data_IF_246128416322
#
_entry.id   IF_246128416322
#
_cell.length_a   1.000
_cell.length_b   1.000
_cell.length_c   1.000
_cell.angle_alpha   90.00
_cell.angle_beta   90.00
_cell.angle_gamma   90.00
#
_symmetry.space_group_name_H-M   'P 1'
#
loop_
_entity.id
_entity.type
_entity.pdbx_description
1 polymer ?
#
# COMPACT_ATOMS: atom_id res chain seq x y z
N UNK A 1 6.61 4.38 -16.69
CA UNK A 1 7.25 4.07 -16.23
C UNK A 1 8.66 4.08 -16.80
N UNK A 2 8.79 3.53 -17.78
CA UNK A 2 10.37 3.61 -18.92
C UNK A 2 10.56 4.87 -19.08
N UNK A 3 11.85 5.40 -18.20
CA UNK A 3 12.43 6.87 -18.51
C UNK A 3 12.00 7.61 -17.40
N UNK A 4 11.38 7.29 -15.99
CA UNK A 4 11.62 7.77 -15.29
C UNK A 4 12.51 7.59 -14.03
N UNK A 5 13.86 6.65 -14.21
CA UNK A 5 14.61 6.57 -13.25
C UNK A 5 14.37 5.58 -12.44
N UNK A 6 12.83 4.67 -12.19
CA UNK A 6 12.72 4.02 -11.20
C UNK A 6 13.69 2.67 -11.12
N UNK A 7 13.91 2.25 -12.72
CA UNK A 7 14.72 1.04 -13.08
C UNK A 7 16.06 0.83 -12.13
N UNK A 8 16.72 2.46 -12.69
CA UNK A 8 18.18 2.77 -12.40
C UNK A 8 18.17 2.77 -10.71
N UNK A 9 17.09 2.92 -9.99
CA UNK A 9 17.32 3.54 -8.47
C UNK A 9 17.45 2.28 -7.91
N UNK A 10 16.49 0.99 -8.67
CA UNK A 10 16.90 -0.22 -7.96
C UNK A 10 17.68 -0.89 -8.60
N UNK A 11 18.41 -0.91 -9.71
CA UNK A 11 19.86 -1.33 -9.45
C UNK A 11 20.65 -0.77 -9.02
N UNK A 12 21.23 0.81 -8.90
CA UNK A 12 22.05 1.49 -7.89
C UNK A 12 22.24 1.10 -6.76
N UNK A 13 21.01 1.14 -5.93
CA UNK A 13 20.61 0.95 -4.47
C UNK A 13 21.07 -0.78 -4.50
N UNK A 14 21.27 -1.76 -5.21
CA UNK A 14 21.39 -2.97 -5.20
C UNK A 14 20.84 -3.64 -4.97
N UNK A 15 19.30 -3.35 -4.95
CA UNK A 15 17.77 -3.98 -4.50
C UNK A 15 17.69 -5.17 -5.08
N UNK A 16 17.78 -4.97 -6.72
CA UNK A 16 17.38 -5.84 -7.60
C UNK A 16 19.02 -6.31 -8.91
N UNK A 17 18.47 -6.88 -9.35
CA UNK A 17 19.87 -7.39 -10.40
C UNK A 17 19.42 -7.09 -11.82
N UNK A 18 20.57 -6.53 -12.33
CA UNK A 18 19.96 -6.60 -13.72
C UNK A 18 19.36 -7.61 -14.28
N UNK A 19 19.02 -8.48 -14.23
CA UNK A 19 18.82 -9.97 -14.69
C UNK A 19 17.05 -10.30 -14.56
N UNK A 20 17.19 -9.80 -12.78
CA UNK A 20 15.70 -9.59 -11.81
C UNK A 20 15.14 -8.76 -11.87
N UNK A 21 15.42 -7.28 -12.94
CA UNK A 21 14.85 -6.23 -13.21
C UNK A 21 13.04 -6.54 -13.94
N UNK A 22 13.33 -6.96 -14.22
CA UNK A 22 12.25 -7.49 -15.58
C UNK A 22 11.13 -7.88 -14.91
N UNK A 23 11.68 -9.07 -13.73
CA UNK A 23 10.50 -9.83 -12.96
C UNK A 23 9.78 -9.22 -12.18
N UNK A 24 10.66 -8.37 -11.39
CA UNK A 24 10.16 -7.50 -10.76
C UNK A 24 8.99 -5.99 -11.20
N UNK A 25 9.54 -5.93 -12.51
CA UNK A 25 8.80 -4.40 -13.22
C UNK A 25 7.77 -5.22 -13.69
N UNK A 26 7.21 -5.92 -14.00
CA UNK A 26 5.97 -6.77 -14.49
C UNK A 26 5.57 -7.83 -14.02
N UNK A 27 6.00 -7.64 -12.26
CA UNK A 27 4.76 -8.45 -11.20
C UNK A 27 5.32 -9.72 -10.91
N UNK A 28 5.97 -10.72 -11.70
CA UNK A 28 6.07 -11.70 -11.73
C UNK A 28 7.04 -12.35 -10.78
N UNK A 29 7.79 -11.65 -9.91
CA UNK A 29 7.94 -11.90 -8.77
C UNK A 29 7.46 -10.91 -8.20
N UNK A 30 6.36 -11.41 -7.74
CA UNK A 30 5.42 -10.67 -6.55
C UNK A 30 6.25 -10.70 -5.22
N UNK A 31 6.69 -10.73 -4.43
CA UNK A 31 7.23 -11.06 -3.21
C UNK A 31 8.62 -9.73 -3.25
N UNK A 32 8.96 -9.95 -4.29
CA UNK A 32 10.35 -9.10 -4.55
C UNK A 32 9.96 -8.19 -4.80
N UNK A 33 8.52 -8.09 -6.08
CA UNK A 33 8.58 -6.69 -6.08
C UNK A 33 7.47 -5.67 -4.75
N UNK A 34 6.81 -6.10 -4.17
CA UNK A 34 6.64 -5.37 -3.34
C UNK A 34 7.53 -4.95 -2.17
N UNK A 35 8.47 -6.06 -1.73
CA UNK A 35 9.74 -5.57 -1.08
C UNK A 35 10.32 -4.46 -1.41
N UNK A 36 10.62 -4.32 -2.73
CA UNK A 36 11.24 -3.34 -3.47
C UNK A 36 10.28 -2.05 -3.39
N UNK A 37 9.33 -2.11 -3.28
CA UNK A 37 8.05 -1.14 -3.43
C UNK A 37 8.23 -0.24 -2.04
N UNK A 38 8.26 -1.13 -1.19
CA UNK A 38 7.83 -0.73 0.12
C UNK A 38 9.22 -0.01 0.25
N UNK A 39 10.89 -0.47 0.44
CA UNK A 39 11.80 -0.11 0.63
C UNK A 39 11.94 0.95 -0.27
N UNK A 40 11.49 1.18 -1.53
CA UNK A 40 11.68 3.16 -2.45
C UNK A 40 10.52 3.91 -1.11
N UNK A 41 9.14 3.49 -1.29
CA UNK A 41 7.96 4.04 -0.55
C UNK A 41 8.65 4.79 1.06
N UNK A 42 9.43 4.00 1.53
CA UNK A 42 9.90 4.50 3.21
C UNK A 42 11.25 5.13 2.50
N UNK A 43 12.28 5.14 2.10
CA UNK A 43 12.92 6.10 1.63
C UNK A 43 12.50 7.44 0.98
N UNK A 44 11.49 7.32 -0.06
CA UNK A 44 10.97 8.68 -0.58
C UNK A 44 10.15 9.57 0.39
N UNK A 45 9.42 8.98 1.41
CA UNK A 45 8.80 9.20 2.30
C UNK A 45 9.56 10.15 3.48
N UNK A 46 10.89 9.33 3.62
CA UNK A 46 12.02 10.14 4.81
C UNK A 46 12.73 11.34 3.76
N UNK A 47 12.41 11.24 3.10
CA UNK A 47 13.34 12.33 1.94
C UNK A 47 12.47 13.56 1.90
N UNK A 48 11.06 13.07 2.05
CA UNK A 48 10.43 13.94 1.73
C UNK A 48 10.13 15.05 3.12
N UNK A 49 10.24 14.33 4.17
CA UNK A 49 10.25 14.53 5.75
C UNK A 49 11.70 15.65 6.22
N UNK A 50 12.86 14.83 5.41
CA UNK A 50 13.91 15.76 5.48
C UNK A 50 13.39 17.29 5.09
N UNK A 51 13.39 17.07 3.71
CA UNK A 51 12.74 18.31 3.02
C UNK A 51 12.14 19.02 3.59
N UNK A 52 11.22 18.81 4.30
CA UNK A 52 10.51 19.55 4.98
C UNK A 52 10.83 19.92 6.40
N UNK A 53 11.68 19.75 7.13
CA UNK A 53 12.11 20.15 8.36
C UNK A 53 13.08 21.29 7.76
N UNK A 54 13.94 20.97 6.91
CA UNK A 54 15.05 22.05 6.06
C UNK A 54 14.11 23.14 5.52
N UNK A 55 12.94 23.13 5.06
CA UNK A 55 12.58 24.05 4.46
C UNK A 55 11.05 25.08 5.38
N UNK A 56 10.72 24.22 6.39
CA UNK A 56 9.92 25.24 7.19
C UNK A 56 10.31 24.78 8.63
N UNK A 57 11.54 25.12 9.17
CA UNK A 57 12.51 24.93 10.15
C UNK A 57 12.51 24.53 11.19
N UNK A 58 11.43 23.32 11.12
CA UNK A 58 10.87 22.97 12.62
C UNK A 58 11.70 21.67 13.10
N UNK A 59 11.94 22.63 14.38
CA UNK A 59 12.52 21.34 15.74
C UNK A 59 11.44 20.39 16.07
N UNK A 60 11.19 19.15 16.11
CA UNK A 60 10.28 17.86 15.89
C UNK A 60 10.63 17.87 17.38
N UNK A 61 10.41 18.81 18.66
CA UNK A 61 10.73 18.21 19.85
C UNK A 61 9.26 18.29 20.46
N UNK A 62 8.50 17.11 20.20
CA UNK A 62 7.39 16.39 20.87
C UNK A 62 8.19 15.12 21.44
N UNK A 63 7.73 15.19 22.49
CA UNK A 63 7.89 13.85 23.66
C UNK A 63 6.86 12.94 22.88
N UNK A 64 5.86 13.17 22.59
CA UNK A 64 4.88 12.05 22.12
C UNK A 64 5.39 11.31 21.00
N UNK A 65 5.80 12.30 20.35
CA UNK A 65 6.22 11.13 18.98
C UNK A 65 7.91 10.45 19.39
N UNK A 66 8.72 10.93 20.04
CA UNK A 66 9.89 10.12 20.82
C UNK A 66 9.22 8.55 21.10
N UNK A 67 8.21 9.09 22.13
CA UNK A 67 7.06 8.02 22.83
C UNK A 67 6.81 6.63 21.86
N UNK A 68 5.69 7.32 20.30
CA UNK A 68 5.55 6.70 19.63
C UNK A 68 6.24 5.84 18.92
N UNK A 69 7.47 6.44 18.60
CA UNK A 69 8.71 5.72 17.82
C UNK A 69 9.45 4.47 18.90
N UNK A 70 9.33 4.96 20.52
CA UNK A 70 9.72 3.31 21.39
C UNK A 70 8.63 2.80 21.22
N UNK A 71 7.56 3.09 21.35
CA UNK A 71 6.58 2.04 21.71
C UNK A 71 5.28 2.27 20.46
N UNK A 72 5.70 1.91 19.43
CA UNK A 72 4.53 1.59 18.67
C UNK A 72 2.59 0.52 19.12
N UNK A 73 2.07 1.48 19.91
CA UNK A 73 0.77 0.87 20.06
C UNK A 73 -0.42 1.63 19.95
N UNK A 74 -1.16 1.47 20.21
CA UNK A 74 -2.79 1.91 19.58
C UNK A 74 -3.24 3.39 20.86
N UNK A 75 -2.91 3.09 21.78
CA UNK A 75 -2.96 3.81 22.55
C UNK A 75 -2.12 4.91 22.93
N UNK A 76 -0.69 4.77 22.44
CA UNK A 76 0.15 5.90 22.04
C UNK A 76 0.05 6.34 20.96
N UNK A 77 -0.66 6.01 19.75
CA UNK A 77 -1.45 6.73 18.60
C UNK A 77 -2.07 7.81 18.97
N UNK A 78 -2.86 6.93 19.56
CA UNK A 78 -4.41 7.84 19.88
C UNK A 78 -4.00 9.14 20.80
N UNK A 79 -3.00 8.95 22.08
CA UNK A 79 -2.33 9.85 22.54
C UNK A 79 -1.89 10.75 21.86
N UNK A 80 -0.81 10.36 21.11
CA UNK A 80 0.05 11.32 19.84
C UNK A 80 -1.05 12.08 19.12
N UNK A 81 -2.23 11.44 18.34
CA UNK A 81 -3.24 12.12 17.29
C UNK A 81 -4.00 12.86 18.64
N UNK A 82 -3.91 12.96 19.99
CA UNK A 82 -4.82 14.13 20.60
C UNK A 82 -3.65 15.33 21.01
N UNK A 83 -2.77 14.88 20.74
CA UNK A 83 -1.69 16.15 21.65
C UNK A 83 -1.94 17.35 19.69
N UNK A 84 -2.18 18.44 20.60
CA UNK A 84 -2.12 20.10 19.74
C UNK A 84 -1.40 19.73 19.21
N UNK A 85 0.34 20.30 19.61
CA UNK A 85 1.61 20.16 18.78
C UNK A 85 1.85 19.17 17.85
N UNK A 86 1.74 17.84 18.40
CA UNK A 86 2.03 17.17 17.72
C UNK A 86 0.69 17.14 15.76
N UNK A 87 -0.87 17.22 16.36
CA UNK A 87 -1.40 17.94 15.09
C UNK A 87 -0.84 18.89 14.50
N UNK A 88 -0.51 19.90 14.99
CA UNK A 88 0.33 21.02 14.25
C UNK A 88 1.13 20.64 13.44
N UNK A 89 2.42 20.02 13.54
CA UNK A 89 3.47 19.66 12.50
C UNK A 89 2.43 18.33 11.83
N UNK A 90 1.69 17.41 12.11
CA UNK A 90 1.32 16.39 11.06
C UNK A 90 0.38 17.61 10.06
N UNK A 91 -0.28 18.21 10.80
CA UNK A 91 -1.36 19.83 9.76
C UNK A 91 -0.31 20.13 8.82
N UNK A 92 0.60 20.42 9.43
CA UNK A 92 1.50 21.30 8.57
C UNK A 92 2.50 20.55 7.41
N UNK A 93 3.08 19.12 7.36
CA UNK A 93 3.32 18.10 6.49
C UNK A 93 2.66 17.73 5.75
N UNK A 94 1.17 17.56 5.86
CA UNK A 94 0.01 17.23 4.83
C UNK A 94 -0.33 18.68 4.23
N UNK A 95 0.03 19.61 4.97
CA UNK A 95 -0.07 20.91 3.73
C UNK A 95 1.44 20.83 3.02
N UNK A 96 2.43 20.38 3.70
CA UNK A 96 3.51 20.16 2.39
C UNK A 96 3.08 19.35 1.30
N UNK A 97 2.98 18.56 1.92
CA UNK A 97 2.99 17.30 0.61
C UNK A 97 1.59 17.62 -0.34
N UNK A 98 0.74 19.11 0.33
CA UNK A 98 -0.02 19.36 -1.21
C UNK A 98 0.43 20.43 -1.90
N UNK A 99 1.30 21.23 -1.15
CA UNK A 99 2.33 22.10 -1.78
C UNK A 99 3.08 21.79 -3.38
N UNK A 100 3.61 20.19 -2.84
CA UNK A 100 4.47 19.73 -3.46
C UNK A 100 3.93 18.57 -4.54
N UNK A 101 2.27 18.33 -4.42
CA UNK A 101 1.55 17.81 -5.23
C UNK A 101 1.09 19.01 -6.32
N UNK A 102 0.98 20.53 -6.03
CA UNK A 102 0.66 21.41 -6.46
C UNK A 102 2.06 21.94 -7.52
N UNK A 103 3.04 21.69 -7.62
CA UNK A 103 4.44 21.27 -8.35
C UNK A 103 5.29 22.37 -7.71
N UNK A 104 5.36 22.13 -6.50
CA UNK A 104 6.38 23.70 -5.78
C UNK A 104 7.78 23.37 -6.34
N UNK A 105 8.08 21.54 -6.27
CA UNK A 105 9.15 20.91 -6.61
C UNK A 105 9.57 20.66 -8.69
N UNK A 106 8.60 21.52 -9.14
CA UNK A 106 8.10 21.03 -10.21
C UNK A 106 7.28 19.92 -11.22
N UNK A 107 7.81 19.08 -12.27
CA UNK A 107 7.12 18.23 -12.18
C UNK A 107 7.61 16.85 -12.07
N UNK A 108 8.84 16.43 -11.56
CA UNK A 108 9.47 15.61 -10.96
C UNK A 108 9.15 15.24 -9.90
N UNK A 109 8.77 16.43 -8.55
CA UNK A 109 8.02 15.81 -7.64
C UNK A 109 7.05 15.67 -7.27
N UNK A 110 6.07 16.49 -8.59
CA UNK A 110 4.04 15.48 -8.31
C UNK A 110 4.66 14.77 -9.22
N UNK A 111 5.15 13.90 -9.78
CA UNK A 111 5.14 12.36 -10.00
C UNK A 111 5.98 11.64 -8.95
N UNK A 112 6.62 11.88 -8.28
CA UNK A 112 7.30 11.06 -7.31
C UNK A 112 5.87 11.12 -6.17
N UNK A 113 5.12 12.02 -5.72
CA UNK A 113 4.21 11.99 -5.03
C UNK A 113 3.14 11.41 -5.34
N UNK A 114 3.00 11.11 -6.83
CA UNK A 114 1.94 10.25 -7.35
C UNK A 114 2.24 8.82 -6.95
N UNK A 115 3.61 8.54 -7.27
CA UNK A 115 3.88 6.99 -6.96
C UNK A 115 3.97 7.27 -5.51
N UNK A 116 4.15 8.19 -5.12
CA UNK A 116 3.72 7.62 -3.25
C UNK A 116 2.49 7.63 -3.09
N UNK A 117 1.74 7.88 -3.54
CA UNK A 117 0.05 7.84 -3.59
C UNK A 117 -0.44 6.29 -3.62
N UNK A 118 0.28 6.38 -4.87
CA UNK A 118 0.15 4.61 -5.73
C UNK A 118 0.19 3.31 -4.83
N UNK A 119 1.49 3.69 -4.54
CA UNK A 119 1.90 3.09 -3.02
C UNK A 119 1.66 2.74 -1.86
N UNK A 120 1.03 3.95 -1.46
CA UNK A 120 0.37 3.65 -0.13
C UNK A 120 -1.16 3.06 -0.24
N UNK A 121 -1.96 3.29 -1.38
CA UNK A 121 -3.21 2.61 -1.51
C UNK A 121 -3.00 1.08 -1.37
N UNK A 122 -1.58 0.59 -2.33
CA UNK A 122 -1.13 -0.46 -2.82
C UNK A 122 -0.87 -1.26 -1.29
N UNK A 123 -0.34 -0.77 -0.25
CA UNK A 123 -0.01 -1.12 1.05
C UNK A 123 -1.12 -1.35 1.74
N UNK A 124 -1.99 -0.33 1.72
CA UNK A 124 -3.15 -0.07 2.58
C UNK A 124 -4.27 -0.99 2.06
N UNK A 125 -4.19 -1.86 1.42
CA UNK A 125 -5.12 -2.73 0.87
C UNK A 125 -3.96 -4.34 0.88
N UNK A 126 -3.02 -4.52 0.85
CA UNK A 126 -2.45 -4.90 1.50
C UNK A 126 -2.65 -5.29 3.37
N UNK A 127 -2.44 -3.93 3.90
CA UNK A 127 -2.86 -4.02 5.51
C UNK A 127 -4.27 -4.60 5.41
N UNK A 128 -4.96 -4.13 5.13
CA UNK A 128 -6.98 -4.33 4.88
C UNK A 128 -6.87 -6.14 4.78
N UNK A 129 -6.31 -7.00 4.12
CA UNK A 129 -6.35 -7.91 3.77
C UNK A 129 -5.97 -8.79 5.68
N UNK A 130 -4.92 -8.29 5.87
CA UNK A 130 -3.97 -8.68 6.91
C UNK A 130 -4.72 -8.34 8.28
N UNK A 131 -5.49 -7.63 8.58
CA UNK A 131 -6.45 -7.14 9.59
C UNK A 131 -7.99 -7.30 9.37
N UNK A 132 -8.13 -7.76 8.10
CA UNK A 132 -9.99 -8.13 7.90
C UNK A 132 -10.34 -6.74 7.76
N UNK A 133 -10.47 -5.59 7.54
CA UNK A 133 -10.82 -3.92 8.26
C UNK A 133 -11.30 -4.15 6.49
N UNK A 134 -12.85 -4.63 6.36
CA UNK A 134 -13.87 -4.13 5.47
C UNK A 134 -13.94 -3.00 4.88
N UNK A 135 -14.14 -1.90 5.65
CA UNK A 135 -14.61 -0.39 5.31
C UNK A 135 -13.01 0.08 4.75
N UNK A 136 -12.03 -0.45 5.59
CA UNK A 136 -10.86 0.40 4.77
C UNK A 136 -10.70 -0.40 3.28
N UNK A 137 -10.83 -2.08 3.51
CA UNK A 137 -10.89 -2.85 2.41
C UNK A 137 -12.19 -2.18 0.82
N UNK A 138 -13.14 -1.57 0.78
CA UNK A 138 -14.31 -1.24 0.30
C UNK A 138 -13.04 0.74 -0.38
N UNK A 139 -12.69 0.94 0.56
CA UNK A 139 -12.23 2.26 0.19
C UNK A 139 -11.16 2.61 -0.84
N UNK A 140 -10.08 1.35 -0.40
CA UNK A 140 -8.87 0.97 -1.04
C UNK A 140 -9.09 0.64 -2.47
N UNK A 141 -10.50 -0.38 -2.74
CA UNK A 141 -10.64 -1.13 -4.17
C UNK A 141 -11.34 0.10 -4.68
N UNK A 142 -12.17 1.09 -4.52
CA UNK A 142 -12.31 2.23 -5.10
C UNK A 142 -11.39 2.95 -5.54
N UNK A 143 -10.31 3.37 -4.68
CA UNK A 143 -9.14 4.39 -5.35
C UNK A 143 -8.40 3.74 -6.17
N UNK A 144 -8.31 2.22 -5.84
CA UNK A 144 -7.74 1.48 -6.89
C UNK A 144 -8.12 1.83 -8.47
N UNK A 145 -9.48 1.86 -8.11
CA UNK A 145 -10.35 1.71 -10.09
C UNK A 145 -9.21 2.61 -10.97
N UNK A 146 -9.69 3.75 -10.05
CA UNK A 146 -8.98 5.28 -10.69
C UNK A 146 -7.98 4.91 -11.29
N UNK A 147 -6.56 4.17 -10.38
CA UNK A 147 -5.86 4.22 -10.69
C UNK A 147 -5.33 3.06 -12.07
N UNK A 148 -5.79 1.82 -12.20
CA UNK A 148 -6.34 1.21 -12.98
C UNK A 148 -6.74 1.85 -14.81
N UNK A 149 -7.76 2.35 -14.03
CA UNK A 149 -8.46 3.26 -15.52
C UNK A 149 -7.50 4.43 -16.01
N UNK A 150 -6.86 5.14 -15.56
CA UNK A 150 -6.01 6.62 -15.67
C UNK A 150 -4.65 5.85 -16.15
N UNK A 151 -3.50 5.04 -15.11
CA UNK A 151 -2.54 5.03 -15.24
C UNK A 151 -1.91 3.72 -15.80
N UNK A 152 -2.42 3.02 -15.53
CA UNK A 152 -2.17 1.90 -16.27
C UNK A 152 -2.67 0.25 -17.39
N UNK A 153 -3.48 1.19 -18.07
CA UNK A 153 -3.90 0.38 -19.13
C UNK A 153 -4.93 -0.45 -18.90
N UNK A 154 -5.29 -0.67 -17.23
CA UNK A 154 -6.56 -1.72 -17.27
C UNK A 154 -7.69 -1.72 -17.21
N UNK A 155 -7.81 -1.21 -18.40
CA UNK A 155 -9.38 -1.10 -18.57
C UNK A 155 -10.43 -2.10 -18.06
N UNK A 156 -9.82 -3.77 -18.67
CA UNK A 156 -10.66 -4.16 -17.93
C UNK A 156 -10.82 -4.72 -16.16
N UNK A 157 -9.55 -4.50 -15.72
CA UNK A 157 -9.51 -4.13 -14.46
C UNK A 157 -10.74 -3.31 -13.66
N UNK A 158 -10.17 -2.31 -14.31
CA UNK A 158 -11.20 -0.70 -13.95
C UNK A 158 -12.28 -1.03 -13.84
N UNK A 159 -12.77 -1.48 -14.74
CA UNK A 159 -14.44 -2.10 -14.79
C UNK A 159 -15.05 -2.79 -14.05
N UNK A 160 -14.53 -3.84 -13.83
CA UNK A 160 -15.11 -5.00 -12.85
C UNK A 160 -14.58 -4.53 -11.27
N UNK A 161 -13.93 -3.79 -11.19
CA UNK A 161 -13.70 -2.78 -9.43
C UNK A 161 -14.64 -2.09 -9.72
N UNK A 162 -14.94 -1.06 -10.49
CA UNK A 162 -15.80 -0.22 -10.46
C UNK A 162 -17.26 -1.43 -10.39
N UNK A 163 -17.47 -2.03 -10.40
CA UNK A 163 -19.05 -3.05 -10.25
C UNK A 163 -18.51 -3.83 -9.25
N UNK A 164 -17.80 -4.02 -8.79
CA UNK A 164 -17.49 -4.36 -7.44
C UNK A 164 -17.26 -4.01 -6.18
N UNK A 165 -17.32 -2.08 -6.52
CA UNK A 165 -17.45 -1.04 -5.50
C UNK A 165 -19.08 -1.04 -5.26
N UNK A 166 -19.28 -0.50 -6.57
CA UNK A 166 -21.21 -0.25 -5.99
C UNK A 166 -22.44 -1.59 -5.68
N UNK A 167 -21.21 -2.95 -6.11
CA UNK A 167 -21.94 -4.28 -5.38
C UNK A 167 -21.51 -4.00 -3.87
N UNK A 168 -20.37 -3.88 -2.92
CA UNK A 168 -19.60 -3.40 -1.87
C UNK A 168 -20.69 -2.40 -1.15
N UNK A 169 -21.14 -1.50 -1.63
CA UNK A 169 -21.86 -0.18 -1.49
C UNK A 169 -23.28 -1.12 -1.11
N UNK A 170 -23.88 -1.30 -1.91
CA UNK A 170 -25.36 -2.05 -1.86
C UNK A 170 -25.55 -3.45 -1.21
N UNK A 171 -24.36 -3.90 -0.14
CA UNK A 171 -24.46 -4.77 -0.16
C UNK A 171 -25.20 -5.33 0.80
N UNK A 172 -25.46 -4.59 1.80
CA UNK A 172 -26.86 -4.41 2.98
C UNK A 172 -28.18 -4.68 2.13
N UNK A 173 -28.42 -4.00 0.56
CA UNK A 173 -29.81 -3.77 0.30
C UNK A 173 -29.75 -4.92 -0.37
N UNK A 174 -28.49 -5.49 -1.58
CA UNK A 174 -28.74 -6.83 -1.73
C UNK A 174 -28.76 -8.51 -1.30
N UNK A 175 -27.91 -8.19 -0.41
CA UNK A 175 -27.86 -9.42 0.90
C UNK A 175 -27.48 -9.25 2.15
N UNK A 176 -28.77 -8.90 3.05
CA UNK A 176 -28.89 -8.30 4.03
C UNK A 176 -28.03 -9.40 4.87
N UNK A 177 -27.03 -9.01 5.98
CA UNK A 177 -26.63 -9.71 6.75
C UNK A 177 -24.86 -10.08 6.09
N UNK A 178 -24.62 -9.96 4.69
CA UNK A 178 -23.50 -9.67 4.03
C UNK A 178 -22.29 -9.08 4.60
N UNK A 179 -22.20 -8.01 5.43
CA UNK A 179 -21.74 -6.87 5.98
C UNK A 179 -20.97 -7.76 7.01
N UNK A 180 -21.89 -8.36 7.93
CA UNK A 180 -21.66 -9.08 8.73
C UNK A 180 -20.52 -10.53 8.97
N UNK A 181 -21.22 -11.15 7.55
CA UNK A 181 -19.64 -12.14 7.27
C UNK A 181 -18.67 -11.55 6.57
N UNK A 182 -18.62 -10.63 5.98
CA UNK A 182 -17.30 -10.08 5.54
C UNK A 182 -16.20 -9.85 6.74
N UNK A 183 -17.01 -8.71 7.67
CA UNK A 183 -16.53 -8.39 9.25
C UNK A 183 -15.77 -9.79 9.76
N UNK A 184 -16.97 -10.90 9.45
CA UNK A 184 -16.16 -11.92 10.55
C UNK A 184 -14.72 -12.87 10.15
N UNK A 185 -15.03 -12.63 8.53
CA UNK A 185 -13.27 -12.97 7.82
C UNK A 185 -13.83 -13.81 6.68
N UNK A 186 -14.21 -13.21 6.11
CA UNK A 186 -14.99 -13.90 4.14
C UNK A 186 -13.99 -12.92 3.72
N UNK A 187 -13.29 -11.62 3.49
CA UNK A 187 -12.54 -11.33 3.01
C UNK A 187 -10.71 -11.72 2.94
N UNK A 188 -10.39 -12.67 3.44
CA UNK A 188 -9.01 -13.26 4.11
C UNK A 188 -9.09 -14.18 5.11
N UNK A 189 -8.34 -15.23 4.54
CA UNK A 189 -8.41 -16.61 5.32
C UNK A 189 -6.90 -16.73 5.56
N UNK A 190 -6.79 -17.16 6.88
CA UNK A 190 -5.51 -17.73 7.45
C UNK A 190 -5.32 -19.00 7.26
N UNK A 191 -3.56 -19.50 7.40
CA UNK A 191 -3.79 -20.65 6.92
C UNK A 191 -2.70 -21.20 8.33
N UNK A 192 -2.05 -19.79 9.01
CA UNK A 192 -1.83 -20.76 10.67
C UNK A 192 -2.50 -19.36 11.50
N UNK A 193 -2.62 -19.69 12.99
CA UNK A 193 -3.21 -19.14 13.88
C UNK A 193 -2.58 -17.33 14.44
N UNK A 194 -1.21 -17.46 13.50
CA UNK A 194 -0.56 -16.03 13.63
C UNK A 194 -1.23 -15.23 13.46
N UNK A 195 -0.86 -13.99 13.92
CA UNK A 195 -1.77 -12.55 13.78
C UNK A 195 -0.69 -11.95 12.60
N UNK A 196 -1.63 -11.00 11.63
CA UNK A 196 -1.24 -10.97 10.42
C UNK A 196 -0.84 -11.81 9.70
N UNK A 197 -1.29 -13.39 9.37
CA UNK A 197 -0.86 -14.41 8.59
C UNK A 197 -2.19 -14.75 7.42
N UNK A 198 -3.34 -13.63 7.77
CA UNK A 198 -4.43 -13.73 7.01
C UNK A 198 -3.76 -13.35 5.63
N UNK A 199 -4.00 -14.17 4.68
CA UNK A 199 -3.88 -14.01 3.03
C UNK A 199 -5.31 -14.00 2.10
N UNK A 200 -5.40 -13.19 0.76
CA UNK A 200 -7.00 -12.90 0.11
C UNK A 200 -7.33 -14.73 0.07
N UNK A 201 -8.12 -14.68 0.30
CA UNK A 201 -8.84 -16.01 -0.28
C UNK A 201 -8.72 -16.30 -1.60
N UNK A 202 -8.46 -15.92 -2.65
CA UNK A 202 -8.23 -16.59 -3.95
C UNK A 202 -6.86 -16.57 -4.32
N UNK A 203 -5.94 -16.10 -3.62
CA UNK A 203 -4.39 -15.92 -3.47
C UNK A 203 -4.04 -17.58 -2.78
N UNK A 204 -4.67 -17.34 -1.40
CA UNK A 204 -4.93 -18.68 -0.88
C UNK A 204 -5.16 -20.33 -1.55
N UNK A 205 -6.34 -19.80 -2.18
CA UNK A 205 -6.99 -20.87 -2.66
C UNK A 205 -5.80 -21.14 -4.18
N UNK A 206 -5.05 -20.51 -4.99
CA UNK A 206 -4.54 -20.36 -6.02
C UNK A 206 -3.35 -21.27 -5.77
N UNK A 207 -2.10 -20.70 -4.76
CA UNK A 207 -1.65 -21.40 -4.10
C UNK A 207 -1.65 -22.71 -3.50
N UNK A 208 -2.58 -23.19 -3.01
CA UNK A 208 -3.15 -24.45 -2.30
C UNK A 208 -3.46 -25.47 -3.56
N UNK A 209 -4.26 -25.03 -4.59
CA UNK A 209 -4.43 -25.84 -5.56
C UNK A 209 -3.17 -25.92 -6.86
N UNK A 210 -2.38 -25.36 -6.67
CA UNK A 210 -0.86 -25.09 -7.20
C UNK A 210 -0.06 -25.87 -6.50
N UNK A 211 -0.17 -25.97 -5.11
CA UNK A 211 0.54 -27.56 -4.22
C UNK A 211 0.14 -28.89 -4.51
N UNK A 212 -0.78 -28.94 -5.05
CA UNK A 212 -2.31 -30.03 -4.79
C UNK A 212 -1.33 -30.47 -6.22
N UNK A 213 -1.51 -29.80 -7.75
CA UNK A 213 -1.00 -29.90 -8.53
C UNK A 213 0.36 -30.04 -8.93
N UNK A 214 0.98 -29.80 -8.51
CA UNK A 214 2.54 -30.15 -8.47
C UNK A 214 2.95 -31.38 -7.58
N UNK A 215 2.58 -32.81 -8.01
CA UNK A 215 3.08 -34.03 -7.96
C UNK A 215 4.50 -34.25 -7.20
N UNK A 216 4.78 -35.41 -7.01
CA UNK A 216 6.05 -35.57 -6.46
C UNK A 216 6.96 -36.16 -7.67
N UNK A 217 6.33 -35.59 -9.07
CA UNK A 217 7.32 -36.15 -9.99
C UNK A 217 7.48 -34.33 -10.66
N UNK A 218 8.95 -33.80 -10.35
CA UNK A 218 9.22 -32.89 -10.85
C UNK A 218 9.60 -32.66 -12.08
N UNK A 219 8.60 -31.18 -12.49
CA UNK A 219 8.71 -30.28 -13.36
C UNK A 219 8.81 -28.76 -12.85
N UNK A 220 10.62 -28.44 -12.33
CA UNK A 220 10.54 -27.12 -12.50
C UNK A 220 10.45 -26.50 -13.97
N UNK A 221 9.35 -25.55 -13.47
CA UNK A 221 9.61 -23.96 -14.72
C UNK A 221 8.04 -23.97 -14.89
N UNK A 222 7.75 -22.60 -14.80
CA UNK A 222 7.30 -21.66 -15.29
C UNK A 222 7.28 -20.74 -14.61
#
# INVERSE_FOLDING_TARGET
MHGAGYADILIEAKLVTSASLKCVLSGKNWALAIWCLRTITEAAERLLVEVFIEEEGIEIDTLALFNLIEQMNREHLDAALNDEPTKAVIQAYLNFQDKVKKGHFGKTGVLWMSFLDNSHVLLMLLFTVKTNNVPLFHKCNSEMADLFFFAYDGQNYARYLAWFDVFLTNLELSHPGGWDLLSKGAIAVARSLIPGALAAVDKTMEETFMKFAKSSGGLWGI
#
